data_IF_079771677491
#
_entry.id   IF_079771677491
#
_cell.length_a   1.000
_cell.length_b   1.000
_cell.length_c   1.000
_cell.angle_alpha   90.00
_cell.angle_beta   90.00
_cell.angle_gamma   90.00
#
_symmetry.space_group_name_H-M   'P 1'
#
loop_
_entity.id
_entity.type
_entity.pdbx_description
1 polymer ?
#
# COMPACT_ATOMS: atom_id res chain seq x y z
N UNK A 1 -26.74 -42.32 36.62
CA UNK A 1 -27.65 -43.29 37.48
C UNK A 1 -29.08 -42.41 36.56
N UNK A 2 -29.78 -43.19 35.94
CA UNK A 2 -31.36 -42.65 35.05
C UNK A 2 -32.61 -42.57 36.45
N UNK A 3 -33.28 -41.56 35.98
CA UNK A 3 -34.65 -41.45 36.15
C UNK A 3 -35.14 -40.37 35.61
N UNK A 4 -35.62 -40.55 33.73
CA UNK A 4 -36.97 -40.84 33.69
C UNK A 4 -38.29 -39.85 34.32
N UNK A 5 -38.62 -39.27 33.04
CA UNK A 5 -40.06 -38.31 32.97
C UNK A 5 -41.14 -39.10 33.68
N UNK A 6 -42.03 -39.02 33.59
CA UNK A 6 -43.53 -39.11 33.69
C UNK A 6 -44.47 -37.79 33.15
N UNK A 7 -45.40 -38.35 32.63
CA UNK A 7 -46.18 -37.43 31.67
C UNK A 7 -47.89 -38.25 31.70
N UNK A 8 -48.45 -37.85 32.46
CA UNK A 8 -50.12 -38.62 32.16
C UNK A 8 -51.35 -37.12 31.80
N UNK A 9 -51.84 -36.83 30.49
CA UNK A 9 -53.13 -36.30 30.92
C UNK A 9 -53.90 -35.91 31.42
N UNK A 10 -54.64 -34.75 30.59
CA UNK A 10 -56.18 -34.54 31.05
C UNK A 10 -56.52 -34.27 29.85
N UNK A 11 -57.92 -34.45 29.42
CA UNK A 11 -58.52 -34.08 28.35
C UNK A 11 -59.95 -33.22 29.50
N UNK A 12 -60.05 -32.32 28.00
CA UNK A 12 -61.34 -32.28 27.92
C UNK A 12 -61.98 -31.22 26.94
N UNK A 13 -63.36 -31.35 26.26
CA UNK A 13 -64.23 -30.87 25.67
C UNK A 13 -63.94 -29.69 24.31
N UNK A 14 -64.06 -29.81 23.11
CA UNK A 14 -64.70 -29.46 22.25
C UNK A 14 -66.25 -28.64 22.34
N UNK A 15 -66.29 -27.57 21.90
CA UNK A 15 -67.84 -27.72 21.25
C UNK A 15 -68.51 -26.30 21.17
N UNK A 16 -68.19 -26.70 19.07
CA UNK A 16 -69.46 -25.89 18.55
C UNK A 16 -69.16 -24.33 18.38
N UNK A 17 -68.60 -24.15 17.37
CA UNK A 17 -69.05 -22.82 16.19
C UNK A 17 -69.09 -23.27 14.81
N UNK A 18 -70.14 -22.60 14.01
CA UNK A 18 -70.20 -23.24 12.14
C UNK A 18 -69.33 -22.69 11.45
N UNK A 19 -68.87 -23.35 10.20
CA UNK A 19 -67.79 -22.70 9.68
C UNK A 19 -68.49 -22.29 8.37
N UNK A 20 -69.83 -22.28 8.23
CA UNK A 20 -69.78 -21.64 6.93
C UNK A 20 -70.16 -20.31 6.55
N UNK A 21 -69.82 -19.22 7.34
CA UNK A 21 -70.09 -18.35 7.14
C UNK A 21 -68.91 -17.29 7.40
N UNK A 22 -67.68 -17.61 7.51
CA UNK A 22 -66.35 -17.30 7.48
C UNK A 22 -65.42 -16.79 6.41
N UNK A 23 -65.56 -17.81 5.23
CA UNK A 23 -64.93 -17.64 3.60
C UNK A 23 -65.17 -16.78 3.14
N UNK A 24 -65.85 -16.00 3.06
CA UNK A 24 -66.08 -14.96 1.73
C UNK A 24 -65.73 -13.77 2.25
N UNK A 25 -65.44 -13.11 3.89
CA UNK A 25 -65.39 -11.85 4.14
C UNK A 25 -63.46 -12.19 4.31
N UNK A 26 -62.35 -13.05 4.41
CA UNK A 26 -61.31 -13.39 4.29
C UNK A 26 -60.98 -13.41 3.10
N UNK A 27 -61.40 -13.64 2.03
CA UNK A 27 -60.58 -13.70 0.62
C UNK A 27 -60.16 -12.47 0.10
N UNK A 28 -61.40 -11.25 0.87
CA UNK A 28 -61.05 -9.89 -0.22
C UNK A 28 -59.88 -9.12 0.59
N UNK A 29 -59.82 -9.06 1.65
CA UNK A 29 -58.82 -8.79 2.65
C UNK A 29 -57.48 -9.25 2.46
N UNK A 30 -56.64 -10.74 2.30
CA UNK A 30 -55.87 -11.38 2.21
C UNK A 30 -55.56 -11.14 0.65
N UNK A 31 -55.76 -10.66 -0.56
CA UNK A 31 -55.64 -10.10 -1.75
C UNK A 31 -55.47 -9.23 -1.70
N UNK A 32 -55.86 -8.01 -0.83
CA UNK A 32 -55.09 -6.76 -0.98
C UNK A 32 -54.04 -6.30 0.01
N UNK A 33 -53.30 -7.29 0.66
CA UNK A 33 -52.81 -7.60 1.37
C UNK A 33 -51.43 -8.14 0.72
N UNK A 34 -51.67 -9.18 -0.12
CA UNK A 34 -50.67 -9.85 -0.78
C UNK A 34 -49.90 -8.82 -2.01
N UNK A 35 -50.58 -7.91 -2.55
CA UNK A 35 -50.35 -6.99 -3.22
C UNK A 35 -49.30 -5.82 -3.11
N UNK A 36 -48.73 -5.78 -1.67
CA UNK A 36 -48.08 -4.90 -1.45
C UNK A 36 -46.82 -5.31 -1.00
N UNK A 37 -46.23 -6.88 -1.37
CA UNK A 37 -45.21 -7.81 -1.69
C UNK A 37 -44.53 -6.38 -2.67
N UNK A 38 -43.91 -4.90 -2.46
CA UNK A 38 -42.40 -4.33 -2.09
C UNK A 38 -41.42 -4.65 -3.77
N UNK A 39 -42.47 -4.28 -4.46
CA UNK A 39 -40.79 -3.55 -5.67
C UNK A 39 -39.88 -2.83 -4.97
N UNK A 40 -39.13 -3.42 -4.26
CA UNK A 40 -38.10 -2.98 -4.05
C UNK A 40 -37.29 -2.61 -5.55
N UNK A 41 -37.78 -1.47 -5.96
CA UNK A 41 -36.98 -1.01 -7.42
C UNK A 41 -35.81 -0.69 -6.92
N UNK A 42 -34.99 -1.28 -7.29
CA UNK A 42 -33.05 -0.65 -6.86
C UNK A 42 -33.18 0.74 -7.66
N UNK A 43 -33.63 1.87 -6.83
CA UNK A 43 -33.44 3.12 -6.85
C UNK A 43 -31.88 3.51 -7.22
N UNK A 44 -32.00 3.25 -8.99
CA UNK A 44 -30.50 3.54 -9.70
C UNK A 44 -30.68 5.50 -9.14
N UNK A 45 -29.40 5.78 -8.62
CA UNK A 45 -29.25 7.28 -8.70
C UNK A 45 -29.26 7.51 -9.95
N UNK A 46 -30.22 8.38 -10.27
CA UNK A 46 -29.82 8.85 -12.65
C UNK A 46 -28.40 9.27 -12.55
N UNK A 47 -28.03 9.28 -13.94
CA UNK A 47 -26.82 9.22 -14.61
C UNK A 47 -25.71 10.50 -14.11
N UNK A 48 -26.99 11.42 -13.47
CA UNK A 48 -26.21 12.70 -13.15
C UNK A 48 -25.65 12.42 -12.09
N UNK A 49 -26.70 12.08 -10.95
CA UNK A 49 -26.13 11.36 -9.64
C UNK A 49 -24.89 10.77 -9.12
N UNK A 50 -24.86 9.85 -10.63
CA UNK A 50 -23.46 8.71 -10.58
C UNK A 50 -22.24 9.74 -10.93
N UNK A 51 -22.58 10.43 -12.01
CA UNK A 51 -21.71 11.27 -12.51
C UNK A 51 -21.05 11.83 -11.49
N UNK A 52 -21.51 12.75 -10.72
CA UNK A 52 -21.22 13.33 -9.40
C UNK A 52 -20.46 12.56 -8.31
N UNK A 53 -21.47 11.45 -7.96
CA UNK A 53 -20.64 10.75 -7.09
C UNK A 53 -18.96 10.17 -7.44
N UNK A 54 -18.79 9.66 -8.72
CA UNK A 54 -17.67 9.50 -9.79
C UNK A 54 -16.79 10.57 -9.50
N UNK A 55 -17.32 11.78 -10.07
CA UNK A 55 -16.40 12.49 -9.99
C UNK A 55 -15.87 13.23 -8.42
N UNK A 56 -16.61 13.58 -7.35
CA UNK A 56 -16.53 13.33 -6.05
C UNK A 56 -15.69 12.70 -5.53
N UNK A 57 -15.63 11.53 -5.30
CA UNK A 57 -14.87 10.00 -5.00
C UNK A 57 -13.76 9.88 -5.41
N UNK A 58 -13.22 10.99 -6.84
CA UNK A 58 -11.75 10.86 -7.65
C UNK A 58 -11.27 11.86 -7.24
N UNK A 59 -11.55 12.93 -7.38
CA UNK A 59 -11.22 14.49 -7.80
C UNK A 59 -10.96 14.75 -6.05
N UNK A 60 -11.68 14.88 -5.23
CA UNK A 60 -12.27 14.93 -3.90
C UNK A 60 -12.62 16.15 -3.32
N UNK A 61 -13.34 16.27 -4.68
CA UNK A 61 -14.17 18.08 -4.78
C UNK A 61 -15.10 18.06 -5.77
N UNK A 62 -16.63 18.84 -5.38
CA UNK A 62 -17.47 18.86 -6.78
C UNK A 62 -17.10 19.48 -7.93
N UNK A 63 -17.50 18.88 -8.98
CA UNK A 63 -17.28 19.35 -10.29
C UNK A 63 -18.03 20.36 -10.59
N UNK A 64 -17.63 21.15 -12.09
CA UNK A 64 -18.39 22.24 -12.52
C UNK A 64 -19.65 21.42 -13.38
N UNK A 65 -20.58 22.35 -13.48
CA UNK A 65 -22.33 21.14 -14.64
C UNK A 65 -21.82 21.12 -15.61
N UNK A 66 -20.65 21.99 -16.45
CA UNK A 66 -20.40 21.56 -17.73
C UNK A 66 -20.00 19.81 -17.53
N UNK A 67 -18.38 19.96 -16.34
CA UNK A 67 -18.17 18.74 -16.42
C UNK A 67 -19.02 17.31 -16.21
N UNK A 68 -20.20 17.47 -15.41
CA UNK A 68 -21.12 16.81 -14.51
C UNK A 68 -21.71 16.02 -15.97
N UNK A 69 -22.15 17.25 -16.40
CA UNK A 69 -23.02 17.05 -17.83
C UNK A 69 -22.07 16.47 -18.78
N UNK A 70 -21.17 16.38 -19.15
CA UNK A 70 -20.16 15.32 -20.34
C UNK A 70 -20.19 13.69 -19.43
N UNK A 71 -19.53 13.88 -17.83
CA UNK A 71 -20.15 12.54 -17.30
C UNK A 71 -21.28 12.21 -17.42
N UNK A 72 -21.98 12.29 -17.51
CA UNK A 72 -23.23 11.61 -17.91
C UNK A 72 -23.49 11.49 -18.75
N UNK A 73 -23.06 11.88 -19.87
CA UNK A 73 -23.24 11.22 -21.19
C UNK A 73 -22.72 10.24 -21.62
N UNK A 74 -21.65 10.34 -20.76
CA UNK A 74 -20.63 9.32 -20.97
C UNK A 74 -20.96 7.99 -20.46
N UNK A 75 -21.61 8.35 -19.04
CA UNK A 75 -22.06 7.11 -18.55
C UNK A 75 -23.27 6.99 -19.14
N UNK A 76 -24.33 7.25 -19.52
CA UNK A 76 -25.37 6.77 -20.85
C UNK A 76 -25.01 6.14 -21.70
N UNK A 77 -23.51 6.50 -22.58
CA UNK A 77 -23.14 5.99 -23.43
C UNK A 77 -22.30 4.57 -22.90
N UNK A 78 -22.69 4.01 -21.68
CA UNK A 78 -22.14 2.93 -21.20
C UNK A 78 -20.50 2.84 -21.29
N UNK A 79 -19.86 3.97 -20.95
CA UNK A 79 -18.43 4.63 -21.07
C UNK A 79 -17.69 5.15 -19.55
N UNK A 80 -17.96 4.36 -18.54
CA UNK A 80 -17.77 4.62 -17.47
C UNK A 80 -16.12 5.23 -17.20
N UNK A 81 -15.33 4.11 -17.41
CA UNK A 81 -13.97 3.98 -17.53
C UNK A 81 -13.93 5.64 -18.10
N UNK A 82 -14.33 5.85 -19.56
CA UNK A 82 -13.89 7.53 -19.93
C UNK A 82 -14.54 8.70 -18.74
N UNK A 83 -15.66 8.39 -18.25
CA UNK A 83 -16.59 9.15 -16.96
C UNK A 83 -15.27 9.22 -16.11
N UNK A 84 -14.85 8.46 -15.74
CA UNK A 84 -13.83 8.28 -14.89
C UNK A 84 -12.26 9.50 -15.00
N UNK A 85 -12.15 8.96 -16.32
CA UNK A 85 -10.57 9.40 -16.70
C UNK A 85 -10.76 11.22 -16.76
N UNK A 86 -12.25 11.43 -17.16
CA UNK A 86 -12.40 13.13 -17.15
C UNK A 86 -12.58 13.40 -15.91
N UNK A 87 -12.87 12.63 -14.85
CA UNK A 87 -12.73 13.59 -13.80
C UNK A 87 -11.36 13.37 -12.88
N UNK A 88 -10.61 13.04 -13.35
CA UNK A 88 -9.20 12.80 -12.76
C UNK A 88 -8.36 13.76 -13.61
N UNK A 89 -9.12 14.47 -14.59
CA UNK A 89 -8.27 15.65 -15.44
C UNK A 89 -8.15 17.00 -14.62
N UNK A 90 -9.15 16.74 -13.12
CA UNK A 90 -9.52 17.43 -12.43
C UNK A 90 -8.16 17.63 -11.51
N UNK A 91 -7.04 19.04 -11.62
CA UNK A 91 -6.45 18.96 -10.67
C UNK A 91 -6.03 18.70 -8.90
N UNK A 92 -7.48 18.38 -8.57
CA UNK A 92 -7.58 18.49 -7.29
C UNK A 92 -7.24 16.51 -7.20
N UNK A 93 -7.40 16.07 -8.24
CA UNK A 93 -7.51 14.66 -8.17
C UNK A 93 -5.53 14.46 -7.36
N UNK A 94 -5.11 15.16 -8.16
CA UNK A 94 -3.34 14.89 -8.00
C UNK A 94 -2.93 15.81 -6.82
N UNK A 95 -3.42 16.82 -6.05
CA UNK A 95 -2.76 17.89 -5.47
C UNK A 95 -3.89 17.38 -4.15
N UNK A 96 -4.86 16.95 -3.95
CA UNK A 96 -5.16 16.33 -3.19
C UNK A 96 -5.52 14.63 -2.92
N UNK A 97 -6.20 14.01 -3.59
CA UNK A 97 -6.75 12.66 -3.95
C UNK A 97 -5.63 11.78 -3.77
N UNK A 98 -4.29 12.24 -4.78
CA UNK A 98 -2.97 11.03 -4.85
C UNK A 98 -2.58 11.50 -3.53
N UNK A 99 -1.83 12.84 -3.55
CA UNK A 99 -1.16 13.45 -2.34
C UNK A 99 -1.69 12.55 -0.93
N UNK A 100 -3.15 12.32 -0.37
CA UNK A 100 -3.77 11.96 0.43
C UNK A 100 -3.11 10.38 0.68
N UNK A 101 -3.58 9.95 -0.35
CA UNK A 101 -2.88 8.69 -0.76
C UNK A 101 -1.76 8.00 -0.47
N UNK A 102 -1.12 8.76 -0.84
CA UNK A 102 0.56 8.84 -0.77
C UNK A 102 1.05 9.12 0.16
N UNK A 103 0.99 10.19 1.04
CA UNK A 103 1.71 10.95 1.93
C UNK A 103 1.77 9.55 3.01
N UNK A 104 0.83 8.98 3.28
CA UNK A 104 1.00 7.82 5.11
C UNK A 104 2.05 6.94 4.31
N UNK A 105 2.72 6.37 3.30
CA UNK A 105 4.11 5.63 3.13
C UNK A 105 5.02 6.48 2.81
N UNK A 106 5.28 7.90 3.71
CA UNK A 106 6.62 8.45 3.77
C UNK A 106 6.79 8.13 4.64
N UNK A 107 6.03 8.37 6.28
CA UNK A 107 6.37 8.40 7.77
C UNK A 107 6.21 7.46 8.47
N UNK A 108 6.74 7.39 9.74
CA UNK A 108 6.41 6.35 10.43
C UNK A 108 5.55 5.96 10.81
N UNK A 109 4.42 7.53 11.28
CA UNK A 109 3.49 7.33 12.34
C UNK A 109 2.42 7.62 11.05
N UNK A 110 2.18 6.82 9.34
CA UNK A 110 1.44 7.25 8.66
C UNK A 110 0.24 8.43 8.42
N UNK A 111 0.72 9.18 8.97
CA UNK A 111 -0.13 10.27 9.21
C UNK A 111 -0.13 10.67 7.73
N UNK A 112 -1.78 11.21 7.27
CA UNK A 112 -1.92 11.33 5.77
C UNK A 112 -1.67 13.71 5.61
N UNK A 113 -1.41 13.90 6.64
CA UNK A 113 -0.94 15.28 6.61
C UNK A 113 0.08 15.64 6.63
N UNK A 114 1.29 14.72 6.36
CA UNK A 114 2.89 15.34 6.52
C UNK A 114 3.08 16.01 4.95
N UNK A 115 4.08 17.12 5.03
CA UNK A 115 4.34 17.57 3.37
C UNK A 115 4.58 16.91 2.78
N UNK A 116 3.95 17.63 1.25
CA UNK A 116 4.71 17.07 0.43
C UNK A 116 6.40 16.49 0.30
N UNK A 117 6.38 15.30 -0.45
CA UNK A 117 7.84 15.35 -0.48
C UNK A 117 8.60 14.71 -1.77
N UNK A 118 9.55 13.88 -1.99
CA UNK A 118 10.29 13.54 -3.17
C UNK A 118 9.31 11.94 -3.32
N UNK A 119 9.42 11.28 -2.17
CA UNK A 119 8.13 9.96 -2.18
C UNK A 119 7.03 10.35 -2.77
N UNK A 120 6.08 11.29 -2.15
CA UNK A 120 4.59 11.72 -2.47
C UNK A 120 4.50 11.77 -3.61
N UNK A 121 5.48 13.08 -4.47
CA UNK A 121 5.64 13.37 -5.78
C UNK A 121 6.10 12.77 -6.68
N UNK A 122 6.69 11.41 -6.19
CA UNK A 122 6.99 10.23 -7.12
C UNK A 122 5.93 9.76 -7.28
N UNK A 123 5.31 9.70 -6.30
CA UNK A 123 3.86 8.83 -6.20
C UNK A 123 3.04 9.39 -7.41
N UNK A 124 2.55 10.11 -7.18
CA UNK A 124 1.22 11.38 -7.80
C UNK A 124 2.07 11.81 -9.44
N UNK A 125 3.36 11.99 -9.40
CA UNK A 125 4.04 12.15 -10.90
C UNK A 125 4.23 10.70 -11.76
N UNK A 126 4.28 9.03 -11.25
CA UNK A 126 3.96 8.16 -11.60
C UNK A 126 2.84 8.00 -12.15
N UNK A 127 1.50 7.91 -11.27
CA UNK A 127 0.13 7.96 -11.68
C UNK A 127 -0.40 9.10 -12.57
N UNK A 128 0.23 9.95 -12.56
CA UNK A 128 -0.40 11.21 -13.86
C UNK A 128 0.39 10.73 -15.21
N UNK A 129 1.58 10.21 -15.46
CA UNK A 129 2.15 9.83 -16.45
C UNK A 129 2.00 8.34 -16.57
N UNK A 130 1.14 7.77 -16.25
CA UNK A 130 0.82 6.21 -16.53
C UNK A 130 2.02 5.06 -16.75
N UNK A 131 3.04 5.61 -15.38
CA UNK A 131 4.16 5.09 -15.79
C UNK A 131 3.49 3.24 -15.06
N UNK A 132 4.05 2.18 -15.63
CA UNK A 132 4.11 1.05 -14.83
C UNK A 132 4.18 1.08 -13.50
N UNK A 133 3.83 0.81 -12.23
CA UNK A 133 3.30 1.56 -11.29
C UNK A 133 4.61 0.32 -10.71
N UNK A 134 4.81 -0.80 -11.03
CA UNK A 134 6.23 -1.68 -10.28
C UNK A 134 7.45 -0.75 -10.44
N UNK A 135 7.72 0.11 -11.43
CA UNK A 135 8.97 1.02 -11.35
C UNK A 135 9.01 1.81 -9.75
N UNK A 136 7.73 1.80 -9.18
CA UNK A 136 7.80 2.52 -8.06
C UNK A 136 8.55 1.75 -7.27
N UNK A 137 9.09 1.39 -7.22
CA UNK A 137 10.46 0.35 -6.13
C UNK A 137 12.12 -0.13 -6.96
N UNK A 138 11.79 0.33 -8.45
CA UNK A 138 13.27 -0.27 -8.72
C UNK A 138 13.81 0.96 -9.80
N UNK A 139 12.75 1.56 -10.11
CA UNK A 139 13.26 3.04 -11.53
C UNK A 139 14.85 3.76 -10.45
N UNK A 140 15.45 4.54 -11.52
CA UNK A 140 16.03 5.31 -11.84
C UNK A 140 15.22 6.62 -11.92
N UNK A 141 14.22 6.99 -11.00
CA UNK A 141 13.30 7.92 -11.25
C UNK A 141 12.62 8.94 -9.88
N UNK A 142 12.59 10.37 -9.91
CA UNK A 142 12.10 11.04 -8.94
C UNK A 142 11.63 11.62 -10.00
N UNK A 143 10.20 12.57 -9.06
CA UNK A 143 9.73 13.60 -9.88
C UNK A 143 9.85 14.90 -8.47
N UNK A 144 10.39 16.26 -9.68
CA UNK A 144 10.60 17.10 -9.00
C UNK A 144 9.41 18.41 -9.71
N UNK A 145 9.41 19.70 -9.34
CA UNK A 145 8.96 20.74 -9.54
C UNK A 145 9.68 21.14 -10.44
N UNK A 146 8.70 21.68 -11.60
CA UNK A 146 9.55 21.74 -12.97
C UNK A 146 10.05 23.49 -12.69
N UNK A 147 11.43 23.62 -13.83
CA UNK A 147 12.14 24.57 -13.77
C UNK A 147 11.23 25.71 -13.66
N UNK A 148 10.82 26.16 -14.51
CA UNK A 148 10.17 27.23 -14.87
C UNK A 148 9.38 27.93 -13.62
N UNK A 149 8.91 26.77 -12.80
CA UNK A 149 8.43 27.45 -11.58
C UNK A 149 9.16 28.32 -10.22
N UNK A 150 10.63 28.37 -10.22
CA UNK A 150 11.66 29.55 -9.51
C UNK A 150 11.71 29.08 -7.80
N UNK A 151 11.23 27.30 -7.93
CA UNK A 151 11.22 27.16 -6.89
C UNK A 151 12.89 26.67 -6.20
N UNK A 152 12.67 26.41 -4.90
CA UNK A 152 14.53 25.89 -4.05
C UNK A 152 14.62 24.59 -5.25
N UNK A 153 16.02 24.42 -5.66
CA UNK A 153 16.83 23.62 -6.22
C UNK A 153 16.32 22.27 -5.04
N UNK A 154 16.68 21.00 -5.80
CA UNK A 154 16.38 19.95 -5.24
C UNK A 154 17.43 19.64 -4.48
N UNK A 155 16.94 19.19 -2.63
CA UNK A 155 18.63 19.14 -1.74
C UNK A 155 18.13 17.85 -1.70
N UNK A 156 19.34 17.31 -1.06
CA UNK A 156 19.12 15.61 -0.34
C UNK A 156 19.47 15.97 1.35
N UNK A 157 19.40 16.97 1.98
CA UNK A 157 19.15 17.34 3.25
C UNK A 157 18.45 18.04 3.60
N UNK A 158 17.34 18.34 2.92
CA UNK A 158 15.96 19.44 3.63
C UNK A 158 14.86 18.86 2.38
N UNK A 159 13.76 19.37 2.78
CA UNK A 159 12.38 19.40 1.99
C UNK A 159 11.93 20.85 1.29
N UNK A 160 12.41 21.49 1.39
CA UNK A 160 12.45 23.03 1.50
C UNK A 160 11.98 22.81 -0.70
N UNK A 161 12.46 22.13 -1.71
CA UNK A 161 11.89 22.08 -3.01
C UNK A 161 10.37 21.65 -3.02
N UNK A 162 10.13 20.96 -2.06
CA UNK A 162 8.82 20.05 -2.21
C UNK A 162 7.29 20.69 -1.31
N UNK A 163 8.30 21.64 -0.15
CA UNK A 163 7.29 22.07 0.47
C UNK A 163 7.11 23.62 0.05
N UNK A 164 7.62 24.26 -1.03
CA UNK A 164 7.76 25.15 -1.88
C UNK A 164 6.68 25.15 -3.15
N UNK A 165 6.38 23.92 -3.65
CA UNK A 165 4.98 23.29 -4.21
C UNK A 165 3.91 23.66 -3.55
N UNK A 166 3.93 23.02 -2.67
CA UNK A 166 2.67 23.06 -1.46
C UNK A 166 2.15 24.46 -1.17
N UNK A 167 3.24 25.13 -0.40
CA UNK A 167 3.25 26.89 -0.10
C UNK A 167 2.45 27.30 -1.14
N UNK A 168 3.00 27.34 -2.16
CA UNK A 168 2.67 28.22 -3.56
C UNK A 168 1.33 27.81 -4.27
N UNK A 169 0.95 26.72 -3.60
CA UNK A 169 -0.79 26.18 -4.32
C UNK A 169 -0.06 25.72 -6.04
N UNK A 170 0.74 25.00 -6.17
CA UNK A 170 1.30 24.36 -7.73
C UNK A 170 0.33 23.60 -8.19
N UNK A 171 -0.13 23.52 -9.14
CA UNK A 171 -0.94 22.39 -9.40
C UNK A 171 0.26 21.17 -9.79
N UNK A 172 -0.18 20.09 -9.06
CA UNK A 172 1.22 18.79 -9.18
C UNK A 172 0.50 17.93 -10.60
N UNK A 173 -0.57 17.92 -11.10
CA UNK A 173 -0.69 17.77 -12.36
C UNK A 173 0.13 18.13 -13.21
N UNK A 174 0.63 19.75 -13.59
CA UNK A 174 0.81 20.16 -14.34
C UNK A 174 2.66 20.78 -14.26
N UNK A 175 2.85 20.48 -12.88
CA UNK A 175 4.25 21.22 -12.13
C UNK A 175 4.76 20.55 -11.70
N UNK A 176 4.66 19.14 -11.80
CA UNK A 176 5.80 17.79 -12.09
C UNK A 176 6.37 17.73 -13.09
N UNK A 177 7.56 17.58 -12.69
CA UNK A 177 8.60 16.64 -13.81
C UNK A 177 8.99 15.66 -13.87
N UNK A 178 9.38 14.70 -14.55
CA UNK A 178 9.97 13.19 -14.04
C UNK A 178 11.62 13.60 -15.12
N UNK A 179 12.73 13.23 -13.52
CA UNK A 179 13.90 13.35 -13.85
C UNK A 179 13.97 12.28 -13.41
N UNK A 180 15.70 11.28 -13.27
CA UNK A 180 16.67 10.44 -12.69
C UNK A 180 17.06 10.85 -11.37
N UNK A 181 16.53 9.55 -10.51
CA UNK A 181 17.04 10.16 -9.26
C UNK A 181 18.29 9.74 -8.65
N UNK A 182 19.49 9.57 -9.60
CA UNK A 182 20.54 9.30 -9.70
C UNK A 182 21.54 10.80 -10.20
N UNK A 183 20.66 11.94 -10.76
CA UNK A 183 20.85 12.92 -11.28
C UNK A 183 20.87 14.19 -9.93
N UNK A 184 19.73 14.09 -9.05
CA UNK A 184 19.42 14.75 -7.54
C UNK A 184 20.35 14.38 -6.52
N UNK A 185 20.23 13.09 -6.30
CA UNK A 185 20.26 12.53 -4.79
C UNK A 185 22.16 11.56 -4.72
N UNK A 186 22.33 11.95 -5.37
CA UNK A 186 24.49 11.66 -5.60
C UNK A 186 24.13 9.93 -5.38
N UNK A 187 23.41 8.93 -5.80
CA UNK A 187 23.22 7.84 -5.95
C UNK A 187 23.40 7.04 -7.24
N UNK A 188 24.69 6.28 -7.35
CA UNK A 188 25.17 6.04 -8.54
C UNK A 188 23.41 5.15 -9.49
N UNK A 189 23.31 5.14 -10.69
CA UNK A 189 22.31 4.24 -10.98
C UNK A 189 21.67 3.08 -10.52
N UNK A 190 22.78 2.00 -10.30
CA UNK A 190 22.38 0.93 -10.11
C UNK A 190 22.27 0.81 -8.93
N UNK A 191 22.31 1.95 -7.42
CA UNK A 191 21.99 1.83 -6.14
C UNK A 191 20.57 2.43 -6.40
N UNK A 192 19.82 2.96 -7.58
CA UNK A 192 18.63 3.36 -7.40
C UNK A 192 17.38 2.95 -7.14
N UNK A 193 16.25 2.61 -6.34
CA UNK A 193 15.40 2.24 -6.30
C UNK A 193 14.12 2.63 -6.19
N UNK A 194 13.75 3.78 -7.09
CA UNK A 194 12.47 4.75 -6.93
C UNK A 194 12.10 5.22 -5.72
N UNK A 195 11.40 5.31 -5.36
CA UNK A 195 10.71 5.68 -3.69
C UNK A 195 11.60 5.01 -2.76
N UNK A 196 12.22 4.10 -2.82
CA UNK A 196 12.94 3.11 -1.92
C UNK A 196 14.15 3.78 -1.18
N UNK A 197 14.36 4.51 -2.43
CA UNK A 197 15.89 5.66 -2.41
C UNK A 197 15.67 6.74 -2.11
N UNK A 198 14.19 7.68 -2.17
CA UNK A 198 14.01 9.09 -1.98
C UNK A 198 14.78 9.15 -0.41
N UNK A 199 14.94 10.86 -0.16
CA UNK A 199 15.01 10.84 0.63
C UNK A 199 14.54 11.06 1.97
N UNK A 200 12.90 11.12 1.56
CA UNK A 200 11.93 10.55 2.62
C UNK A 200 11.96 9.07 3.04
N UNK A 201 11.88 8.41 2.22
CA UNK A 201 12.04 6.82 2.91
C UNK A 201 13.41 6.93 3.33
N UNK A 202 14.53 7.45 3.02
CA UNK A 202 15.70 7.51 3.78
C UNK A 202 14.94 7.92 5.31
N UNK A 203 15.35 9.22 5.52
CA UNK A 203 15.22 10.03 6.60
C UNK A 203 13.70 9.09 7.48
N UNK A 204 12.80 8.30 7.22
CA UNK A 204 12.02 7.30 7.48
C UNK A 204 12.13 6.40 8.44
N UNK A 205 12.69 5.30 7.16
CA UNK A 205 13.05 3.82 7.43
C UNK A 205 14.73 3.62 7.32
N UNK A 206 15.63 4.86 7.11
CA UNK A 206 17.36 3.99 7.39
C UNK A 206 17.72 5.33 8.42
N UNK A 207 16.52 5.88 9.34
CA UNK A 207 16.99 6.53 10.09
C UNK A 207 17.40 5.50 11.72
N UNK A 208 18.45 5.77 12.03
CA UNK A 208 19.10 4.54 12.82
C UNK A 208 18.75 3.26 12.55
N UNK A 209 19.43 2.41 12.99
CA UNK A 209 19.33 0.38 13.09
C UNK A 209 19.97 0.37 11.85
N UNK A 210 19.16 -0.95 11.53
CA UNK A 210 20.02 -1.97 10.45
C UNK A 210 19.37 -1.93 8.88
N UNK A 211 18.58 -0.96 8.71
CA UNK A 211 17.68 -1.41 7.33
C UNK A 211 16.43 -2.47 7.48
N UNK A 212 16.29 -2.59 8.76
CA UNK A 212 15.05 -3.89 8.87
C UNK A 212 13.79 -2.97 8.32
N UNK A 213 13.72 -1.65 9.09
CA UNK A 213 12.20 -0.76 9.18
C UNK A 213 12.04 -0.43 7.70
N UNK A 214 12.97 -0.63 6.66
CA UNK A 214 13.12 -0.08 5.15
C UNK A 214 12.19 -1.59 4.38
N UNK A 215 12.75 -2.84 4.96
CA UNK A 215 11.87 -3.78 4.73
C UNK A 215 10.35 -4.01 4.91
N UNK A 216 10.44 -3.31 6.78
CA UNK A 216 8.92 -3.82 6.93
C UNK A 216 8.13 -2.86 6.61
N UNK A 217 8.34 -1.22 6.34
CA UNK A 217 7.19 -0.49 5.58
C UNK A 217 7.09 -0.95 4.01
N UNK A 218 8.33 -1.33 3.79
CA UNK A 218 7.95 -1.68 1.89
C UNK A 218 6.81 -2.88 2.29
N UNK A 219 6.90 -3.65 2.80
CA UNK A 219 5.56 -5.04 3.27
C UNK A 219 4.65 -4.17 3.23
N UNK A 220 4.00 -2.94 4.23
CA UNK A 220 3.43 -2.42 5.06
C UNK A 220 2.55 -1.65 3.83
N UNK A 221 3.28 -0.57 3.28
CA UNK A 221 3.20 0.45 2.36
C UNK A 221 2.59 -0.29 0.83
N UNK A 222 3.64 -1.37 0.38
CA UNK A 222 3.57 -1.97 -1.07
C UNK A 222 2.66 -3.21 -1.23
N UNK A 223 2.91 -4.09 0.15
CA UNK A 223 2.33 -5.35 0.16
C UNK A 223 0.60 -5.57 0.84
N UNK A 224 0.33 -4.23 1.54
CA UNK A 224 -0.23 -4.41 2.87
C UNK A 224 -0.35 -5.17 3.70
N UNK A 225 0.83 -5.86 3.77
CA UNK A 225 0.89 -6.68 5.43
C UNK A 225 2.04 -6.36 6.35
N UNK A 226 1.93 -6.77 7.41
CA UNK A 226 3.64 -6.29 8.36
C UNK A 226 4.22 -7.56 8.48
N UNK A 227 4.99 -8.09 9.66
CA UNK A 227 6.19 -8.63 9.81
C UNK A 227 5.29 -9.57 10.38
N UNK A 228 4.53 -9.60 11.36
CA UNK A 228 3.51 -9.97 11.98
C UNK A 228 2.77 -11.55 11.63
N UNK A 229 2.11 -11.41 10.67
CA UNK A 229 1.35 -11.72 9.68
C UNK A 229 2.38 -12.92 8.39
N UNK A 230 3.59 -12.47 8.91
CA UNK A 230 4.31 -13.29 8.28
C UNK A 230 5.72 -13.94 8.85
N UNK A 231 5.04 -14.32 10.49
CA UNK A 231 5.62 -14.93 10.55
C UNK A 231 6.11 -16.55 10.48
N UNK A 232 6.94 -17.04 10.33
CA UNK A 232 7.51 -18.38 9.99
C UNK A 232 8.82 -19.15 10.57
N UNK A 233 8.29 -19.94 11.57
CA UNK A 233 9.47 -20.57 12.04
C UNK A 233 10.22 -21.67 11.46
N UNK A 234 9.34 -22.17 10.17
CA UNK A 234 10.18 -23.51 9.24
C UNK A 234 11.31 -22.92 8.03
N UNK A 235 11.27 -21.54 8.02
CA UNK A 235 12.61 -20.71 7.55
C UNK A 235 13.92 -20.49 8.02
N UNK A 236 14.82 -20.72 7.05
CA UNK A 236 16.02 -21.22 8.33
C UNK A 236 16.59 -19.53 8.56
N UNK A 237 17.62 -19.95 9.74
CA UNK A 237 18.07 -18.93 10.84
C UNK A 237 19.48 -18.42 10.09
N UNK A 238 20.05 -18.94 9.14
CA UNK A 238 21.56 -18.90 8.79
C UNK A 238 21.63 -17.36 8.43
N UNK A 239 20.73 -17.07 8.20
CA UNK A 239 20.98 -14.82 7.93
C UNK A 239 20.50 -13.66 9.07
N UNK A 240 20.43 -14.86 10.12
CA UNK A 240 20.07 -13.84 11.49
C UNK A 240 21.26 -13.41 11.49
N UNK A 241 21.31 -12.01 11.99
CA UNK A 241 22.65 -10.88 12.24
C UNK A 241 23.13 -11.19 13.53
N UNK A 242 24.32 -10.95 13.94
CA UNK A 242 24.91 -11.25 15.30
C UNK A 242 24.38 -10.07 16.45
N UNK A 243 23.42 -9.36 15.44
CA UNK A 243 23.17 -7.79 16.89
C UNK A 243 22.13 -8.71 17.33
N UNK A 244 21.23 -9.53 17.41
CA UNK A 244 19.98 -10.40 18.14
C UNK A 244 20.55 -11.48 18.86
N UNK A 245 20.33 -11.38 20.21
CA UNK A 245 20.56 -12.21 21.09
C UNK A 245 19.23 -13.23 20.64
N UNK A 246 20.24 -14.62 21.17
CA UNK A 246 19.61 -15.98 21.51
C UNK A 246 19.41 -16.35 22.07
N UNK A 247 19.23 -15.69 23.33
CA UNK A 247 18.83 -16.03 24.75
C UNK A 247 18.18 -14.61 25.30
N UNK A 248 17.36 -13.69 24.66
CA UNK A 248 16.89 -12.62 25.42
C UNK A 248 16.80 -12.43 26.58
N UNK A 249 17.19 -12.25 27.32
CA UNK A 249 16.64 -12.11 29.05
C UNK A 249 17.06 -13.52 29.22
N UNK A 250 17.85 -13.91 29.25
CA UNK A 250 18.72 -15.47 29.82
C UNK A 250 17.99 -16.45 28.75
N UNK A 251 16.81 -16.89 28.21
CA UNK A 251 16.30 -17.96 28.00
C UNK A 251 15.69 -17.86 26.25
N UNK A 252 16.53 -19.06 25.78
CA UNK A 252 16.49 -19.52 24.45
C UNK A 252 15.40 -19.81 23.68
N UNK A 253 14.62 -20.04 24.55
CA UNK A 253 13.05 -20.04 24.20
C UNK A 253 12.19 -19.02 23.87
N UNK A 254 12.17 -17.52 24.30
CA UNK A 254 11.81 -16.38 23.96
C UNK A 254 12.36 -16.22 22.14
N UNK A 255 13.90 -16.11 21.90
CA UNK A 255 14.32 -16.20 20.48
C UNK A 255 13.49 -17.20 19.69
N UNK A 256 13.78 -18.37 20.05
CA UNK A 256 12.85 -19.40 19.11
C UNK A 256 11.35 -19.36 18.52
N UNK A 257 10.17 -18.46 19.62
CA UNK A 257 8.78 -18.94 19.57
C UNK A 257 8.74 -16.90 19.22
N UNK A 258 9.56 -16.37 19.66
CA UNK A 258 9.01 -14.92 19.10
C UNK A 258 9.83 -14.24 18.18
N UNK A 259 11.31 -14.36 18.10
CA UNK A 259 12.10 -13.51 17.14
C UNK A 259 12.68 -14.32 15.64
N UNK A 260 12.43 -15.81 16.19
CA UNK A 260 12.74 -16.55 14.69
C UNK A 260 12.08 -16.71 13.72
N UNK A 261 10.40 -16.24 14.14
CA UNK A 261 9.75 -16.00 13.09
C UNK A 261 9.83 -15.23 11.76
N UNK A 262 9.95 -13.99 12.97
CA UNK A 262 10.03 -12.81 11.96
C UNK A 262 11.30 -12.89 11.18
N UNK A 263 12.74 -12.44 11.92
CA UNK A 263 14.11 -12.66 11.34
C UNK A 263 14.67 -13.59 10.49
N UNK A 264 14.01 -14.78 10.28
CA UNK A 264 14.44 -15.89 9.32
C UNK A 264 14.13 -15.32 8.10
N UNK A 265 12.54 -14.75 7.86
CA UNK A 265 12.45 -14.21 6.43
C UNK A 265 12.76 -12.46 6.16
N UNK A 266 12.82 -11.54 7.16
CA UNK A 266 13.27 -10.41 7.24
C UNK A 266 14.67 -10.08 6.85
N UNK A 267 16.01 -10.60 7.85
CA UNK A 267 17.32 -10.68 7.58
C UNK A 267 17.75 -10.55 5.83
N UNK A 268 17.46 -12.17 5.72
CA UNK A 268 17.52 -11.97 4.38
C UNK A 268 17.57 -10.93 3.51
N UNK A 269 16.32 -10.27 3.69
CA UNK A 269 15.93 -9.27 2.68
C UNK A 269 16.94 -7.84 3.17
N UNK A 270 16.92 -7.40 3.97
CA UNK A 270 17.32 -6.44 4.89
C UNK A 270 18.40 -6.20 4.78
N UNK A 271 19.45 -7.49 3.66
CA UNK A 271 21.10 -7.29 3.44
C UNK A 271 20.78 -6.34 2.00
N UNK A 272 19.60 -6.68 1.20
CA UNK A 272 19.88 -5.97 -0.13
C UNK A 272 19.71 -3.95 0.27
N UNK A 273 19.69 -3.57 1.33
CA UNK A 273 20.21 -2.03 1.90
C UNK A 273 21.62 -2.12 2.54
N UNK A 274 22.20 -3.50 2.48
CA UNK A 274 23.87 -3.62 2.95
C UNK A 274 24.49 -2.07 2.99
N UNK A 275 24.71 -1.60 1.88
CA UNK A 275 25.57 -0.68 1.35
C UNK A 275 24.82 0.87 1.42
N UNK A 276 23.92 1.12 2.05
CA UNK A 276 23.01 2.60 2.24
C UNK A 276 22.68 2.84 3.48
N UNK A 277 23.28 3.75 4.20
CA UNK A 277 23.27 4.96 5.16
C UNK A 277 22.22 6.32 4.94
N UNK A 278 21.69 6.65 6.41
CA UNK A 278 21.11 7.83 5.93
C UNK A 278 22.38 8.70 7.12
N UNK A 279 23.28 9.74 6.60
CA UNK A 279 23.93 10.47 7.04
C UNK A 279 23.14 11.61 8.01
N UNK A 280 23.79 11.96 9.13
CA UNK A 280 22.89 12.79 9.93
C UNK A 280 23.73 13.01 11.13
N UNK A 281 23.80 14.05 11.75
CA UNK A 281 24.38 14.44 13.38
C UNK A 281 23.57 14.21 14.52
N UNK A 282 23.51 13.71 14.69
CA UNK A 282 23.25 12.26 15.89
C UNK A 282 22.77 13.62 17.51
N UNK A 283 23.48 14.06 17.52
CA UNK A 283 23.77 15.51 18.68
C UNK A 283 22.92 16.41 18.24
N UNK A 284 23.08 17.06 17.20
CA UNK A 284 22.89 18.65 16.62
C UNK A 284 21.30 18.91 16.00
N UNK A 285 21.41 17.35 15.14
CA UNK A 285 19.92 16.93 14.14
C UNK A 285 19.45 15.47 14.62
N UNK A 286 19.32 15.60 16.13
CA UNK A 286 18.50 14.32 16.74
C UNK A 286 16.97 14.16 15.61
N UNK A 287 16.47 14.72 15.13
CA UNK A 287 15.41 14.23 14.27
C UNK A 287 15.72 13.59 12.76
N UNK A 288 16.83 13.92 12.47
CA UNK A 288 17.84 13.91 11.22
C UNK A 288 17.10 14.62 10.04
N UNK A 289 16.79 15.56 10.04
CA UNK A 289 16.08 17.07 9.29
C UNK A 289 16.83 16.93 8.31
N UNK A 290 18.50 17.26 8.52
CA UNK A 290 19.44 17.62 7.76
C UNK A 290 19.96 16.52 6.97
N UNK A 291 19.64 15.64 7.10
CA UNK A 291 20.37 14.09 6.98
C UNK A 291 20.29 13.59 5.59
N UNK A 292 21.01 12.90 4.98
CA UNK A 292 21.22 12.50 3.63
C UNK A 292 21.14 10.62 3.37
N UNK A 293 20.44 10.35 2.34
CA UNK A 293 21.12 9.30 1.83
C UNK A 293 22.67 8.60 1.26
N UNK A 294 22.70 8.08 1.85
CA UNK A 294 24.61 7.75 1.33
C UNK A 294 24.56 6.24 1.23
N UNK A 295 25.26 6.01 -0.03
CA UNK A 295 25.93 4.70 0.27
C UNK A 295 27.37 4.31 -0.83
N UNK A 296 27.67 3.22 0.02
CA UNK A 296 29.25 2.75 -0.64
C UNK A 296 29.34 2.02 -1.45
N UNK A 297 29.58 2.87 -2.67
CA UNK A 297 30.24 2.45 -3.96
C UNK A 297 31.58 1.42 -4.18
N UNK A 298 31.47 1.15 -5.12
CA UNK A 298 32.48 0.13 -5.48
C UNK A 298 33.91 0.59 -5.43
N UNK A 299 34.76 -0.21 -4.71
CA UNK A 299 35.82 0.85 -3.79
C UNK A 299 35.82 1.80 -2.43
N UNK A 300 34.63 1.92 -2.01
CA UNK A 300 34.38 2.24 -0.84
C UNK A 300 34.29 1.20 0.24
N UNK A 301 35.53 1.72 1.14
CA UNK A 301 35.36 0.92 2.03
C UNK A 301 34.56 1.36 3.52
N UNK A 302 34.51 0.81 4.74
CA UNK A 302 33.55 1.49 5.28
C UNK A 302 34.76 0.64 6.34
N UNK A 303 35.21 2.06 7.46
CA UNK A 303 36.41 1.52 7.97
C UNK A 303 35.94 0.27 9.68
N UNK A 304 34.54 0.22 9.65
CA UNK A 304 33.96 -0.52 11.01
C UNK A 304 34.09 -2.01 10.30
N UNK A 305 33.60 -2.34 9.56
CA UNK A 305 33.39 -3.78 8.20
C UNK A 305 34.40 -4.28 7.85
N UNK A 306 35.24 -3.19 7.59
CA UNK A 306 36.51 -3.77 6.27
C UNK A 306 36.02 -3.70 4.99
N UNK A 307 34.87 -3.76 4.76
CA UNK A 307 34.19 -4.04 3.15
C UNK A 307 32.91 -2.67 3.11
N UNK A 308 32.38 -3.28 1.82
CA UNK A 308 31.48 -2.18 1.87
C UNK A 308 30.13 -1.99 2.48
N UNK A 309 30.15 -2.97 3.29
CA UNK A 309 28.82 -2.54 3.91
C UNK A 309 28.64 -1.71 5.35
N UNK A 310 27.74 -0.84 5.13
CA UNK A 310 27.58 0.29 6.25
C UNK A 310 28.08 0.00 7.78
N UNK A 311 28.93 0.16 8.72
CA UNK A 311 29.09 -0.28 10.01
C UNK A 311 27.90 -0.68 11.07
N UNK A 312 26.94 0.05 10.98
CA UNK A 312 25.68 -0.48 11.15
C UNK A 312 25.36 -1.83 11.26
N UNK A 313 25.39 -2.59 10.29
CA UNK A 313 25.35 -3.90 9.85
C UNK A 313 26.12 -4.76 11.04
N UNK A 314 26.92 -4.16 11.70
CA UNK A 314 27.98 -5.14 12.55
C UNK A 314 27.97 -4.56 13.62
N UNK A 315 27.07 -4.09 14.14
CA UNK A 315 26.95 -3.06 15.39
C UNK A 315 26.39 -4.14 16.15
N UNK A 316 26.69 -4.52 17.59
CA UNK A 316 25.97 -5.10 19.00
C UNK A 316 26.90 -6.50 18.21
N UNK A 317 28.15 -6.84 17.80
CA UNK A 317 28.36 -8.21 17.44
C UNK A 317 28.41 -9.09 18.35
N UNK A 318 28.76 -8.49 19.45
CA UNK A 318 28.94 -9.38 20.95
C UNK A 318 27.61 -10.17 21.30
N UNK A 319 26.44 -9.91 20.60
CA UNK A 319 25.43 -10.26 21.32
C UNK A 319 25.22 -11.47 20.80
N UNK A 320 25.45 -11.94 19.49
CA UNK A 320 25.55 -13.62 19.63
C UNK A 320 26.35 -13.87 18.52
N UNK A 321 27.75 -13.80 19.05
CA UNK A 321 29.24 -13.98 17.69
C UNK A 321 28.85 -14.70 16.69
N UNK A 322 28.37 -15.58 17.51
CA UNK A 322 28.19 -17.15 16.21
C UNK A 322 26.85 -16.41 14.88
N UNK A 323 26.65 -15.28 14.92
CA UNK A 323 25.25 -15.00 14.45
C UNK A 323 26.02 -14.54 12.44
N UNK A 324 25.20 -14.10 12.11
CA UNK A 324 25.50 -13.77 10.40
C UNK A 324 26.36 -12.32 10.38
N UNK A 325 27.50 -12.69 9.86
CA UNK A 325 28.05 -11.22 9.63
C UNK A 325 27.63 -11.44 8.36
N UNK A 326 27.37 -9.91 7.63
CA UNK A 326 26.74 -9.37 6.48
C UNK A 326 27.85 -8.81 6.09
N UNK A 327 28.29 -9.58 4.90
CA UNK A 327 29.59 -9.09 3.62
C UNK A 327 28.87 -8.39 2.55
N UNK A 328 28.29 -8.62 2.21
CA UNK A 328 27.69 -7.48 0.81
C UNK A 328 26.32 -7.40 0.74
N UNK A 329 25.54 -6.71 -0.26
CA UNK A 329 24.67 -6.35 -0.56
C UNK A 329 23.45 -7.44 -1.15
N UNK A 330 24.08 -9.03 -1.25
CA UNK A 330 23.17 -10.21 -2.04
C UNK A 330 21.80 -10.43 -0.73
N UNK A 331 20.81 -10.59 -1.37
CA UNK A 331 19.52 -10.73 -0.75
C UNK A 331 19.07 -12.00 -1.25
N UNK A 332 18.24 -12.79 -0.25
CA UNK A 332 17.21 -14.01 -0.62
C UNK A 332 15.88 -13.92 -0.36
N UNK A 333 15.00 -13.77 -0.74
CA UNK A 333 13.77 -13.96 -0.13
C UNK A 333 12.94 -15.70 0.19
N UNK A 334 13.25 -15.68 1.35
CA UNK A 334 13.17 -17.16 1.73
C UNK A 334 11.55 -17.46 1.93
N UNK A 335 10.58 -16.14 1.73
CA UNK A 335 9.47 -16.20 1.85
C UNK A 335 8.29 -16.74 0.46
N UNK A 336 9.15 -17.12 -0.81
CA UNK A 336 9.25 -17.60 -1.59
C UNK A 336 8.61 -19.49 -1.18
N UNK A 337 8.97 -19.73 -0.12
CA UNK A 337 8.72 -21.34 0.25
C UNK A 337 7.85 -20.89 1.64
N UNK A 338 7.43 -22.23 2.27
CA UNK A 338 6.57 -22.20 3.17
C UNK A 338 5.03 -21.56 2.85
N UNK A 339 4.34 -20.79 4.22
CA UNK A 339 3.54 -20.13 4.68
C UNK A 339 2.95 -19.04 3.71
N UNK A 340 4.20 -18.17 3.43
CA UNK A 340 3.99 -17.21 2.65
C UNK A 340 4.36 -17.01 1.03
N UNK A 341 4.23 -18.13 0.99
CA UNK A 341 4.13 -18.52 -0.81
C UNK A 341 2.59 -17.68 -1.32
N UNK A 342 1.62 -17.60 -0.19
CA UNK A 342 0.39 -16.78 0.13
C UNK A 342 0.84 -15.65 -0.61
N UNK A 343 1.80 -14.79 -0.84
CA UNK A 343 2.53 -13.80 -1.29
C UNK A 343 2.46 -13.50 -2.95
N UNK A 344 2.50 -14.44 -3.88
CA UNK A 344 2.12 -14.77 -4.62
C UNK A 344 3.30 -14.01 -5.52
N UNK A 345 4.83 -14.70 -5.12
CA UNK A 345 5.84 -14.30 -5.82
C UNK A 345 5.97 -14.55 -7.34
N UNK A 346 6.28 -13.61 -7.98
CA UNK A 346 6.94 -14.01 -9.54
C UNK A 346 8.30 -14.97 -10.25
N UNK A 347 7.22 -16.40 -10.25
CA UNK A 347 8.13 -17.22 -10.94
C UNK A 347 9.49 -17.02 -11.75
N UNK A 348 8.95 -16.20 -12.49
CA UNK A 348 9.97 -15.44 -13.75
C UNK A 348 11.37 -14.99 -12.71
N UNK A 349 11.02 -14.55 -11.59
CA UNK A 349 11.89 -14.06 -10.78
C UNK A 349 12.62 -15.13 -10.25
N UNK A 350 14.36 -15.27 -9.56
CA UNK A 350 14.98 -16.15 -9.08
C UNK A 350 14.74 -15.94 -7.54
N UNK A 351 14.15 -14.69 -6.90
CA UNK A 351 14.22 -14.74 -5.66
C UNK A 351 15.35 -14.43 -4.68
N UNK A 352 16.55 -14.05 -5.63
CA UNK A 352 17.16 -13.59 -4.55
C UNK A 352 18.04 -12.31 -5.92
N UNK A 353 18.97 -11.99 -5.10
CA UNK A 353 19.57 -10.86 -5.73
C UNK A 353 20.44 -9.91 -5.20
N UNK A 354 21.31 -8.58 -5.68
CA UNK A 354 22.12 -7.19 -5.71
C UNK A 354 21.40 -6.42 -5.03
N UNK A 355 21.27 -5.53 -4.23
CA UNK A 355 20.62 -4.22 -3.86
C UNK A 355 19.30 -3.97 -3.90
N UNK A 356 18.79 -2.74 -3.10
CA UNK A 356 17.31 -2.08 -3.28
C UNK A 356 16.85 -1.88 -4.35
N UNK A 357 17.27 -1.77 -5.67
CA UNK A 357 17.02 -2.31 -6.96
C UNK A 357 16.38 -3.20 -7.11
N UNK A 358 16.48 -5.00 -6.86
CA UNK A 358 16.57 -5.59 -7.82
C UNK A 358 15.66 -6.54 -6.55
N UNK A 359 15.85 -5.81 -4.94
CA UNK A 359 15.02 -6.01 -4.08
C UNK A 359 13.26 -5.46 -4.33
N UNK A 360 13.44 -4.46 -4.82
CA UNK A 360 11.72 -3.64 -5.10
C UNK A 360 11.42 -4.33 -6.42
N UNK A 361 12.54 -4.93 -7.23
CA UNK A 361 11.95 -5.74 -8.12
C UNK A 361 11.06 -6.78 -8.13
N UNK A 362 11.77 -7.68 -6.98
CA UNK A 362 11.31 -8.52 -6.23
C UNK A 362 9.97 -8.52 -5.74
N UNK A 363 9.66 -7.38 -4.64
CA UNK A 363 8.60 -7.14 -3.99
C UNK A 363 7.33 -6.65 -5.40
N UNK A 364 7.76 -5.54 -6.05
CA UNK A 364 6.74 -5.35 -7.06
C UNK A 364 6.36 -5.64 -8.54
N UNK A 365 7.10 -7.15 -8.15
CA UNK A 365 6.46 -8.24 -9.33
C UNK A 365 5.47 -9.39 -8.23
N UNK A 366 5.76 -9.24 -7.03
CA UNK A 366 4.11 -10.10 -6.59
C UNK A 366 2.65 -9.65 -6.58
N UNK A 367 1.89 -10.89 -6.33
CA UNK A 367 0.69 -10.57 -6.55
C UNK A 367 0.28 -9.84 -4.92
N UNK A 368 0.91 -9.68 -3.85
CA UNK A 368 0.55 -9.08 -3.10
C UNK A 368 0.03 -7.80 -3.28
N UNK A 369 1.69 -7.41 -4.30
CA UNK A 369 1.77 -5.74 -4.38
C UNK A 369 0.71 -4.98 -5.63
N UNK A 370 0.27 -6.60 -6.46
CA UNK A 370 -0.78 -5.42 -7.03
C UNK A 370 -2.55 -5.48 -6.35
N UNK A 371 -2.45 -6.52 -5.28
CA UNK A 371 -3.80 -6.52 -4.93
C UNK A 371 -3.67 -5.52 -3.77
N UNK A 372 -2.05 -5.20 -3.12
CA UNK A 372 -2.43 -4.22 -2.41
C UNK A 372 -2.80 -2.21 -2.73
N UNK A 373 -1.68 -2.26 -4.14
CA UNK A 373 -2.72 -0.77 -4.90
C UNK A 373 -4.10 -1.23 -4.93
N UNK A 374 -4.92 -1.72 -5.37
CA UNK A 374 -5.94 -2.33 -5.36
C UNK A 374 -6.87 -1.76 -3.93
N UNK A 375 -6.26 -2.51 -2.80
CA UNK A 375 -7.39 -2.09 -1.74
C UNK A 375 -6.91 -0.56 -1.71
N UNK A 376 -6.15 -0.37 -1.44
CA UNK A 376 -5.69 1.27 -0.88
C UNK A 376 -6.35 2.00 -2.07
N UNK A 377 -6.76 1.80 -2.99
CA UNK A 377 -7.65 2.34 -4.55
C UNK A 377 -8.86 2.44 -3.79
N UNK A 378 -9.14 0.97 -3.70
CA UNK A 378 -10.60 1.05 -3.36
C UNK A 378 -10.68 1.88 -2.09
N UNK A 379 -10.02 1.44 -0.72
CA UNK A 379 -10.37 2.44 0.15
C UNK A 379 -10.82 3.63 0.17
N UNK A 380 -9.75 4.46 -0.89
CA UNK A 380 -9.77 5.83 -1.24
C UNK A 380 -10.99 6.33 -1.96
N UNK A 381 -11.14 5.37 -3.02
CA UNK A 381 -12.53 6.00 -4.00
C UNK A 381 -13.72 5.27 -2.83
N UNK A 382 -14.05 4.25 -2.28
CA UNK A 382 -14.93 3.48 -1.91
C UNK A 382 -15.54 4.44 -0.73
N UNK A 383 -14.40 5.07 0.31
CA UNK A 383 -14.52 5.95 1.40
C UNK A 383 -14.76 4.44 2.48
N UNK A 384 -14.31 3.01 2.44
CA UNK A 384 -14.67 2.08 3.23
C UNK A 384 -13.34 0.94 2.66
N UNK A 385 -13.78 0.28 3.52
CA UNK A 385 -12.99 -0.97 3.26
C UNK A 385 -13.72 -2.09 3.24
N UNK A 386 -12.94 -2.95 2.06
CA UNK A 386 -13.65 -3.98 1.77
C UNK A 386 -14.39 -5.07 3.11
N UNK A 387 -15.99 -5.06 2.54
CA UNK A 387 -16.96 -6.27 3.39
C UNK A 387 -17.72 -7.22 3.01
N UNK A 388 -18.19 -6.78 1.79
CA UNK A 388 -18.98 -8.12 1.12
C UNK A 388 -17.75 -8.77 0.05
N UNK A 389 -18.74 -10.05 -0.19
CA UNK A 389 -18.42 -10.60 -1.04
C UNK A 389 -18.31 -10.42 -2.17
N UNK A 390 -18.79 -9.54 -2.63
CA UNK A 390 -18.66 -8.10 -4.16
C UNK A 390 -17.75 -7.25 -4.23
N UNK A 391 -17.50 -6.61 -2.51
CA UNK A 391 -16.10 -6.16 -2.90
C UNK A 391 -14.69 -6.57 -3.00
N UNK A 392 -14.93 -8.14 -2.31
CA UNK A 392 -13.58 -8.79 -2.51
C UNK A 392 -13.73 -9.19 -4.01
N UNK A 393 -14.62 -9.45 -4.37
CA UNK A 393 -14.79 -10.11 -5.93
C UNK A 393 -14.37 -8.79 -6.94
N UNK A 394 -14.58 -7.63 -6.75
CA UNK A 394 -14.44 -6.45 -7.32
C UNK A 394 -12.77 -6.24 -7.10
N UNK A 395 -11.98 -6.20 -6.11
CA UNK A 395 -11.04 -6.01 -5.99
C UNK A 395 -9.73 -6.95 -6.74
N UNK A 396 -10.33 -8.43 -6.52
CA UNK A 396 -10.25 -9.79 -6.98
C UNK A 396 -9.94 -9.30 -8.80
N UNK A 397 -11.00 -8.42 -9.28
CA UNK A 397 -10.97 -8.66 -10.81
C UNK A 397 -10.29 -6.94 -11.25
N UNK A 398 -10.24 -6.24 -10.10
CA UNK A 398 -9.83 -4.95 -10.84
C UNK A 398 -7.70 -5.26 -10.77
N UNK A 399 -7.47 -6.25 -9.87
CA UNK A 399 -6.35 -6.64 -9.50
C UNK A 399 -5.96 -7.45 -10.80
N UNK A 400 -6.82 -8.34 -11.05
CA UNK A 400 -6.67 -9.00 -12.57
C UNK A 400 -6.42 -7.93 -13.83
N UNK A 401 -7.13 -6.77 -13.82
CA UNK A 401 -7.22 -5.80 -14.79
C UNK A 401 -5.78 -5.42 -14.72
N UNK A 402 -5.39 -4.71 -13.68
CA UNK A 402 -4.08 -3.78 -13.08
C UNK A 402 -3.19 -4.84 -13.55
N UNK A 403 -3.10 -5.71 -13.65
CA UNK A 403 -1.74 -6.68 -14.05
C UNK A 403 -1.79 -6.80 -15.58
N UNK A 404 -3.13 -6.91 -16.15
CA UNK A 404 -3.27 -6.93 -17.61
C UNK A 404 -2.98 -5.03 -18.34
N UNK A 405 -3.26 -4.66 -17.48
CA UNK A 405 -3.35 -2.93 -17.99
C UNK A 405 -2.03 -2.54 -17.71
N UNK A 406 -0.86 -3.00 -17.97
CA UNK A 406 0.25 -2.21 -17.80
C UNK A 406 0.70 -2.12 -16.33
N UNK A 407 -0.21 -2.12 -15.24
CA UNK A 407 0.21 -1.72 -14.11
C UNK A 407 -0.21 -0.36 -13.75
N UNK A 408 -1.09 0.29 -14.94
CA UNK A 408 -1.45 1.99 -14.48
C UNK A 408 -2.61 2.25 -13.77
N UNK A 409 -2.18 2.93 -12.81
CA UNK A 409 -3.17 2.69 -11.38
C UNK A 409 -4.54 4.16 -12.16
N UNK A 410 -3.97 4.96 -12.60
CA UNK A 410 -5.35 5.57 -13.59
C UNK A 410 -6.52 4.86 -13.82
N UNK A 411 -5.80 3.69 -13.86
CA UNK A 411 -7.00 2.61 -14.68
C UNK A 411 -7.40 2.08 -12.91
N UNK A 412 -7.13 1.66 -11.83
CA UNK A 412 -7.45 1.27 -10.94
C UNK A 412 -8.34 2.21 -10.93
N UNK A 413 -8.25 3.14 -10.53
CA UNK A 413 -9.16 4.77 -10.07
C UNK A 413 -10.50 4.09 -10.67
N UNK A 414 -10.65 4.07 -12.21
CA UNK A 414 -11.59 4.41 -13.00
C UNK A 414 -12.35 2.72 -12.82
N UNK A 415 -11.69 2.22 -12.67
CA UNK A 415 -12.85 0.67 -11.95
C UNK A 415 -13.12 1.14 -11.06
N UNK A 416 -12.49 1.07 -9.66
CA UNK A 416 -13.04 1.61 -8.58
C UNK A 416 -14.01 2.34 -8.70
N UNK A 417 -14.09 3.63 -8.91
CA UNK A 417 -14.94 4.83 -9.08
C UNK A 417 -16.29 3.81 -9.35
N UNK A 418 -16.52 3.48 -10.65
CA UNK A 418 -17.47 2.85 -11.35
C UNK A 418 -17.90 2.14 -10.55
N UNK A 419 -17.22 1.00 -9.82
CA UNK A 419 -17.65 0.69 -8.90
C UNK A 419 -18.73 0.79 -7.80
N UNK A 420 -18.22 1.61 -7.41
CA UNK A 420 -18.68 2.77 -5.97
C UNK A 420 -19.43 3.96 -6.28
N UNK A 421 -19.28 4.27 -7.89
CA UNK A 421 -20.39 5.79 -8.17
C UNK A 421 -21.71 5.26 -7.64
N UNK A 422 -22.31 4.43 -7.70
CA UNK A 422 -23.86 4.04 -6.84
C UNK A 422 -24.28 4.08 -5.61
N UNK A 423 -22.90 3.90 -4.95
CA UNK A 423 -23.07 4.26 -3.10
C UNK A 423 -22.97 5.84 -2.90
#
# INVERSE_FOLDING_TARGET
MKLQLYTLKSRHFLNGIDVSQLKVQQGITLLLLSCLTIFSANTSAGTLEQAKQLHDRIAGVPASEQTLNEMSVLLSDSKPIEAAYLAMENPAFYSTTLKLFATPWTNIDQDSFAPLNDYSATVIGAVRDDVDFRQLLQADMVYVGDNSLNLPAYSTRDNAHYQALEDQFIDLKSGLERTTQSSVNGLPSDATAGVLTSRAAAKAFFYLGTNRAMVRFTLMNHLCTDLEPLKDNTRSPDRIRQDVSRSPGGDSRLFINNCLACHSGMDPLAQGFAYYQYDFDVESDPDGDSGAITYNQSGQIDPDTGTRVQGKYHINSTSFPYGYVTEDDEWQNYWREGVNQKLGWDESLNGKGFGAKSLGQEFANSQAFAQCQVKKVFKTVCLRDAESTEDINQIAATTASFQQNSYQLKRVFAEVGNYCMGE
#
